data_IF_282926275132
#
_entry.id   IF_282926275132
#
_cell.length_a   1.000
_cell.length_b   1.000
_cell.length_c   1.000
_cell.angle_alpha   90.00
_cell.angle_beta   90.00
_cell.angle_gamma   90.00
#
_symmetry.space_group_name_H-M   'P 1'
#
loop_
_entity.id
_entity.type
_entity.pdbx_description
1 polymer ?
#
# COMPACT_ATOMS: atom_id res chain seq x y z
N UNK A 1 -6.09 37.38 3.33
CA UNK A 1 -6.00 37.28 2.18
C UNK A 1 -6.46 35.87 1.88
N UNK A 2 -7.36 35.10 1.63
CA UNK A 2 -7.97 33.63 1.30
C UNK A 2 -6.68 33.35 0.44
N UNK A 3 -6.49 32.07 0.26
CA UNK A 3 -5.81 31.54 -1.25
C UNK A 3 -6.65 31.04 -1.85
N UNK A 4 -6.49 31.51 -3.56
CA UNK A 4 -7.61 31.14 -3.85
C UNK A 4 -7.35 29.61 -4.62
N UNK A 5 -8.11 28.79 -3.97
CA UNK A 5 -8.32 27.14 -4.08
C UNK A 5 -8.42 27.12 -5.49
N UNK A 6 -7.19 26.94 -5.84
CA UNK A 6 -7.32 26.60 -7.93
C UNK A 6 -7.96 25.53 -8.39
N UNK A 7 -9.45 25.55 -8.47
CA UNK A 7 -10.18 24.65 -9.34
C UNK A 7 -9.49 24.35 -10.57
N UNK A 8 -8.98 23.22 -10.12
CA UNK A 8 -8.56 22.64 -11.34
C UNK A 8 -9.53 21.63 -12.61
N UNK A 9 -9.86 22.42 -13.53
CA UNK A 9 -10.62 21.74 -14.58
C UNK A 9 -9.98 20.27 -15.50
N UNK A 10 -10.79 19.09 -15.33
CA UNK A 10 -10.36 17.69 -15.66
C UNK A 10 -11.48 17.40 -16.86
N UNK A 11 -10.67 17.93 -17.86
CA UNK A 11 -11.52 17.57 -18.99
C UNK A 11 -10.66 15.79 -19.77
N UNK A 12 -11.96 15.46 -20.09
CA UNK A 12 -11.69 14.18 -20.63
C UNK A 12 -11.93 13.75 -21.95
N UNK A 13 -11.85 13.01 -22.95
CA UNK A 13 -12.34 12.77 -24.10
C UNK A 13 -12.53 11.33 -24.30
N UNK A 14 -13.88 11.07 -24.20
CA UNK A 14 -14.43 9.41 -24.53
C UNK A 14 -15.35 9.85 -25.76
N UNK A 15 -15.02 8.24 -25.89
CA UNK A 15 -15.93 7.40 -27.39
C UNK A 15 -17.05 7.32 -27.33
N UNK A 16 -17.79 7.22 -27.93
CA UNK A 16 -19.00 7.05 -28.12
C UNK A 16 -19.71 5.13 -27.00
N UNK A 17 -18.70 4.73 -27.48
CA UNK A 17 -18.29 3.27 -26.19
C UNK A 17 -18.57 3.53 -24.67
N UNK A 18 -17.71 5.19 -24.82
CA UNK A 18 -17.56 5.33 -23.27
C UNK A 18 -18.57 6.09 -22.24
N UNK A 19 -19.11 6.67 -23.46
CA UNK A 19 -20.87 7.35 -23.03
C UNK A 19 -21.64 6.17 -22.81
N UNK A 20 -21.84 5.59 -23.26
CA UNK A 20 -22.97 4.14 -23.39
C UNK A 20 -22.66 3.33 -21.99
N UNK A 21 -21.54 3.38 -21.58
CA UNK A 21 -20.74 2.54 -20.18
C UNK A 21 -21.33 3.94 -19.53
N UNK A 22 -20.80 4.55 -19.39
CA UNK A 22 -20.97 5.95 -18.39
C UNK A 22 -22.42 6.02 -18.03
N UNK A 23 -23.29 6.18 -18.70
CA UNK A 23 -24.70 6.24 -18.88
C UNK A 23 -25.41 5.14 -18.13
N UNK A 24 -25.34 3.68 -18.37
CA UNK A 24 -25.24 2.53 -18.10
C UNK A 24 -24.82 2.26 -16.76
N UNK A 25 -23.55 2.57 -15.95
CA UNK A 25 -23.67 2.97 -14.69
C UNK A 25 -24.08 3.72 -13.97
N UNK A 26 -24.38 4.87 -14.62
CA UNK A 26 -25.47 5.70 -13.66
C UNK A 26 -26.83 5.73 -13.63
N UNK A 27 -27.56 5.01 -14.93
CA UNK A 27 -28.66 4.08 -14.50
C UNK A 27 -29.08 3.54 -13.09
N UNK A 28 -27.81 2.32 -13.09
CA UNK A 28 -27.50 1.20 -12.10
C UNK A 28 -27.59 1.79 -10.80
N UNK A 29 -26.64 3.16 -10.83
CA UNK A 29 -26.27 3.39 -9.36
C UNK A 29 -27.17 4.54 -8.93
N UNK A 30 -28.08 5.07 -10.03
CA UNK A 30 -28.99 5.94 -9.44
C UNK A 30 -28.40 7.95 -9.24
N UNK A 31 -27.12 7.55 -10.69
CA UNK A 31 -26.49 9.28 -10.14
C UNK A 31 -27.11 9.98 -11.71
N UNK A 32 -27.46 10.83 -10.86
CA UNK A 32 -27.75 11.98 -12.01
C UNK A 32 -26.62 12.95 -12.64
N UNK A 33 -25.75 13.04 -12.53
CA UNK A 33 -24.40 13.41 -12.91
C UNK A 33 -23.30 12.94 -13.43
N UNK A 34 -23.12 13.36 -15.10
CA UNK A 34 -21.45 12.45 -15.25
C UNK A 34 -20.40 13.04 -14.23
N UNK A 35 -20.16 13.82 -14.20
CA UNK A 35 -19.53 14.26 -13.17
C UNK A 35 -19.42 14.11 -11.86
N UNK A 36 -20.39 13.37 -11.01
CA UNK A 36 -20.41 12.75 -10.27
C UNK A 36 -20.15 11.61 -9.92
N UNK A 37 -21.05 11.01 -11.34
CA UNK A 37 -19.86 9.35 -11.06
C UNK A 37 -19.26 9.31 -11.49
N UNK A 38 -17.76 9.78 -12.43
CA UNK A 38 -16.69 10.06 -12.82
C UNK A 38 -16.04 10.57 -11.23
N UNK A 39 -16.48 11.78 -10.27
CA UNK A 39 -15.90 11.80 -9.21
C UNK A 39 -16.14 10.39 -8.17
N UNK A 40 -17.11 10.36 -8.43
CA UNK A 40 -17.57 8.99 -7.58
C UNK A 40 -16.51 7.38 -8.03
N UNK A 41 -15.79 7.13 -9.41
CA UNK A 41 -15.42 6.00 -9.29
C UNK A 41 -13.95 6.45 -9.28
N UNK A 42 -13.53 7.71 -9.51
CA UNK A 42 -11.99 8.06 -9.18
C UNK A 42 -11.98 7.89 -7.78
N UNK A 43 -12.97 8.44 -6.91
CA UNK A 43 -12.64 7.86 -5.43
C UNK A 43 -12.91 6.61 -4.77
N UNK A 44 -13.37 5.75 -6.03
CA UNK A 44 -13.43 4.39 -5.68
C UNK A 44 -11.84 3.60 -5.85
N UNK A 45 -11.41 4.07 -7.31
CA UNK A 45 -10.73 3.34 -7.65
C UNK A 45 -9.01 3.88 -6.60
N UNK A 46 -9.25 4.97 -6.06
CA UNK A 46 -8.13 5.89 -5.46
C UNK A 46 -8.03 4.79 -3.93
N UNK A 47 -9.41 4.54 -3.46
CA UNK A 47 -9.74 3.50 -2.42
C UNK A 47 -9.08 2.69 -2.80
N UNK A 48 -10.02 1.65 -4.08
CA UNK A 48 -9.26 0.43 -4.74
C UNK A 48 -8.04 0.00 -4.78
N UNK A 49 -6.74 1.23 -5.37
CA UNK A 49 -5.93 1.08 -5.22
C UNK A 49 -5.18 0.71 -4.10
N UNK A 50 -5.73 1.39 -3.03
CA UNK A 50 -4.91 0.69 -1.59
C UNK A 50 -5.95 -0.74 -1.66
N UNK A 51 -6.33 -1.13 -1.58
CA UNK A 51 -7.17 -2.47 -1.58
C UNK A 51 -7.08 -3.80 -2.58
N UNK A 52 -6.44 -3.63 -3.64
CA UNK A 52 -5.96 -4.86 -4.43
C UNK A 52 -4.47 -5.22 -4.72
N UNK A 53 -4.26 -5.78 -3.23
CA UNK A 53 -3.30 -6.76 -2.98
C UNK A 53 -4.06 -8.15 -1.85
N UNK A 54 -4.94 -9.10 -2.00
CA UNK A 54 -4.73 -9.76 -0.91
C UNK A 54 -3.73 -10.16 -0.42
N UNK A 55 -4.45 -10.02 0.84
CA UNK A 55 -3.86 -10.72 2.13
C UNK A 55 -4.76 -9.93 3.56
N UNK A 56 -4.99 -10.97 4.46
CA UNK A 56 -5.50 -10.05 5.97
C UNK A 56 -3.82 -9.44 6.48
N UNK A 57 -3.99 -7.95 5.95
CA UNK A 57 -3.19 -7.06 6.12
C UNK A 57 -2.91 -5.52 7.13
N UNK A 58 -2.38 -5.13 8.12
CA UNK A 58 -2.52 -3.92 8.27
C UNK A 58 -1.68 -3.14 7.38
N UNK A 59 -2.33 -2.17 6.70
CA UNK A 59 -1.63 -1.20 5.76
C UNK A 59 -1.12 0.19 7.02
N UNK A 60 -0.52 0.56 6.83
CA UNK A 60 -0.20 1.75 7.81
C UNK A 60 0.83 2.78 6.78
N UNK A 61 -0.16 3.96 6.38
CA UNK A 61 -0.10 5.46 5.90
C UNK A 61 1.21 5.99 6.75
N UNK A 62 2.66 5.95 6.21
CA UNK A 62 3.93 6.90 6.44
C UNK A 62 3.36 8.34 6.34
N UNK A 63 4.19 8.77 6.81
CA UNK A 63 4.34 10.59 6.69
C UNK A 63 5.07 10.62 5.51
N UNK A 64 5.48 12.14 5.14
CA UNK A 64 6.21 12.54 4.32
C UNK A 64 7.78 12.38 4.62
N UNK A 65 7.79 12.69 6.00
CA UNK A 65 9.32 12.68 6.46
C UNK A 65 9.39 11.01 6.74
N UNK A 66 8.88 10.49 6.95
CA UNK A 66 9.60 8.70 7.22
C UNK A 66 9.55 8.21 5.68
N UNK A 67 8.94 8.63 4.92
CA UNK A 67 9.26 8.62 3.32
C UNK A 67 10.19 8.71 2.60
N UNK A 68 10.78 10.15 3.11
CA UNK A 68 12.34 10.60 2.64
C UNK A 68 13.07 9.98 3.18
N UNK A 69 13.18 9.87 4.96
CA UNK A 69 14.10 9.13 5.81
C UNK A 69 14.13 7.86 4.79
N UNK A 70 13.33 6.58 4.66
CA UNK A 70 13.26 5.44 3.97
C UNK A 70 14.30 5.62 3.04
N UNK A 71 13.72 6.94 2.12
CA UNK A 71 14.67 6.54 0.58
C UNK A 71 15.92 7.33 0.60
N UNK A 72 16.61 8.20 1.71
CA UNK A 72 17.68 8.90 1.46
C UNK A 72 18.67 7.60 2.60
N UNK A 73 18.32 6.56 3.11
CA UNK A 73 19.16 5.45 4.02
C UNK A 73 19.01 4.31 2.57
N UNK A 74 17.98 4.25 2.03
CA UNK A 74 18.49 3.70 0.36
C UNK A 74 19.29 3.92 -0.23
N UNK A 75 19.20 5.72 -0.78
CA UNK A 75 20.41 6.32 -1.58
C UNK A 75 21.83 6.06 -0.99
N UNK A 76 21.98 5.86 0.23
CA UNK A 76 22.97 5.29 1.08
C UNK A 76 23.58 4.40 1.30
N UNK A 77 22.77 3.16 0.58
CA UNK A 77 23.12 2.10 0.71
C UNK A 77 22.56 1.43 1.92
N UNK A 78 21.95 1.76 3.19
CA UNK A 78 21.88 1.32 4.23
C UNK A 78 21.09 0.13 4.12
N UNK A 79 19.81 0.51 3.30
CA UNK A 79 18.63 0.03 3.58
C UNK A 79 18.60 -0.39 1.71
N UNK A 80 18.18 -1.93 1.81
CA UNK A 80 18.03 -2.10 -0.61
C UNK A 80 16.12 -1.97 -0.43
N UNK A 81 15.51 -2.52 0.41
CA UNK A 81 14.12 -2.44 0.25
C UNK A 81 13.00 -1.74 1.50
N UNK A 82 12.99 -0.50 1.20
CA UNK A 82 11.69 -0.03 2.41
C UNK A 82 10.86 -1.00 3.04
N UNK A 83 10.47 -1.94 2.25
CA UNK A 83 9.35 -2.32 2.63
C UNK A 83 9.49 -3.55 3.62
N UNK A 84 10.48 -4.44 3.18
CA UNK A 84 11.26 -5.62 3.99
C UNK A 84 11.95 -5.03 5.10
N UNK A 85 12.46 -3.88 5.01
CA UNK A 85 13.12 -3.32 6.42
C UNK A 85 12.19 -2.58 7.29
N UNK A 86 10.99 -2.24 7.37
CA UNK A 86 10.34 -1.93 7.88
C UNK A 86 9.47 -3.15 8.39
N UNK A 87 8.88 -4.07 7.83
CA UNK A 87 8.47 -5.59 8.44
C UNK A 87 9.52 -6.08 9.46
N UNK A 88 11.27 -6.19 9.10
CA UNK A 88 11.81 -6.45 10.07
C UNK A 88 12.03 -5.60 11.47
N UNK A 89 12.02 -4.24 11.13
CA UNK A 89 11.88 -3.18 11.90
C UNK A 89 10.56 -3.84 12.99
N UNK A 90 9.55 -4.26 12.49
CA UNK A 90 8.18 -3.98 13.37
C UNK A 90 8.72 -5.99 14.38
N UNK A 91 9.30 -6.69 13.26
CA UNK A 91 9.00 -7.86 14.13
C UNK A 91 10.71 -7.70 15.53
N UNK A 92 11.11 -7.07 15.01
CA UNK A 92 12.57 -6.54 16.08
C UNK A 92 12.32 -6.38 17.43
N UNK A 93 10.62 -5.33 17.06
CA UNK A 93 10.08 -4.84 18.43
C UNK A 93 9.04 -5.80 18.72
N UNK A 94 8.49 -6.37 18.26
CA UNK A 94 7.08 -7.32 18.76
C UNK A 94 7.68 -8.76 19.47
N UNK A 95 9.10 -9.10 18.72
CA UNK A 95 9.54 -10.58 19.32
C UNK A 95 10.37 -9.74 20.41
N UNK A 96 10.33 -10.89 21.73
CA UNK A 96 11.07 -10.52 22.89
C UNK A 96 12.40 -10.94 22.47
N UNK A 97 13.65 -10.30 23.02
CA UNK A 97 14.63 -10.83 22.60
C UNK A 97 15.25 -12.29 23.47
N UNK A 98 14.86 -12.54 23.90
CA UNK A 98 15.19 -13.87 25.09
C UNK A 98 14.23 -15.12 24.41
N UNK A 99 12.94 -14.87 23.34
CA UNK A 99 12.63 -15.72 22.91
C UNK A 99 13.50 -15.86 21.14
N UNK A 100 14.52 -14.86 20.57
CA UNK A 100 14.93 -14.78 19.33
C UNK A 100 16.05 -15.87 19.68
N UNK A 101 16.73 -15.62 21.04
CA UNK A 101 18.13 -16.57 21.45
C UNK A 101 17.45 -17.83 21.29
N UNK A 102 16.34 -18.17 22.55
CA UNK A 102 16.05 -19.31 22.73
C UNK A 102 15.46 -20.53 21.16
N UNK A 103 14.69 -19.55 20.13
CA UNK A 103 14.79 -19.83 19.54
C UNK A 103 15.71 -20.22 17.86
N UNK A 104 17.00 -19.27 17.93
CA UNK A 104 17.58 -19.38 17.29
C UNK A 104 18.72 -20.92 17.68
N UNK A 105 18.84 -21.12 19.09
CA UNK A 105 19.54 -22.16 19.50
C UNK A 105 18.89 -23.14 19.20
N UNK A 106 17.52 -23.38 19.02
CA UNK A 106 16.64 -24.61 19.04
C UNK A 106 16.54 -25.26 17.71
N UNK A 107 16.73 -24.21 16.66
CA UNK A 107 16.40 -23.80 14.95
C UNK A 107 17.85 -24.28 15.09
N UNK A 108 19.00 -23.67 15.12
CA UNK A 108 20.07 -24.83 15.20
C UNK A 108 20.49 -26.09 15.64
N UNK A 109 20.05 -26.53 16.40
CA UNK A 109 20.02 -28.04 16.92
C UNK A 109 19.19 -28.74 16.59
N UNK A 110 18.35 -28.44 15.85
CA UNK A 110 17.54 -29.09 14.73
C UNK A 110 18.15 -29.27 13.46
N UNK A 111 18.42 -28.35 13.01
CA UNK A 111 19.21 -28.76 11.82
C UNK A 111 20.44 -29.43 11.98
N UNK A 112 21.38 -29.36 13.02
CA UNK A 112 22.33 -30.47 13.23
C UNK A 112 22.25 -31.77 13.19
N UNK A 113 21.20 -31.42 13.76
CA UNK A 113 20.49 -33.29 13.82
C UNK A 113 20.18 -33.89 12.66
N UNK A 114 19.61 -32.83 11.90
CA UNK A 114 19.05 -33.00 10.60
C UNK A 114 19.86 -33.34 9.20
N UNK A 115 21.24 -32.85 9.36
CA UNK A 115 22.73 -32.52 9.09
C UNK A 115 23.44 -34.17 9.03
N UNK A 116 23.02 -34.20 10.38
CA UNK A 116 23.40 -35.63 10.67
C UNK A 116 22.84 -36.94 10.26
N UNK A 117 22.14 -36.79 9.97
CA UNK A 117 20.60 -37.88 9.41
C UNK A 117 21.41 -37.68 7.79
N UNK A 118 21.55 -37.32 7.07
CA UNK A 118 21.84 -37.13 5.77
C UNK A 118 23.54 -37.96 5.65
#
# INVERSE_FOLDING_TARGET
>A
MAENDKMTLISLRLTDEDIKILNQYMSETGIDSRSEAIRSAIRSVGAESEQRSGEDGIYVRLSQVQLLTLDNMKKQGIIFDEESFIRQLVLDQIIPKDAKESSAADAFRAAQQKAQML
#
